data_IF_551172746587
#
_entry.id   IF_551172746587
#
_cell.length_a   1.000
_cell.length_b   1.000
_cell.length_c   1.000
_cell.angle_alpha   90.00
_cell.angle_beta   90.00
_cell.angle_gamma   90.00
#
_symmetry.space_group_name_H-M   'P 1'
#
loop_
_entity.id
_entity.type
_entity.pdbx_description
1 polymer ?
#
# COMPACT_ATOMS: atom_id res chain seq x y z
N UNK A 1 -3.60 17.42 18.72
CA UNK A 1 -4.01 16.08 19.03
C UNK A 1 -3.18 15.30 20.08
N UNK A 2 -4.24 14.76 21.23
CA UNK A 2 -3.58 14.26 22.45
C UNK A 2 -3.49 12.39 22.18
N UNK A 3 -2.45 12.80 22.10
CA UNK A 3 -1.52 11.10 22.13
C UNK A 3 -1.71 10.34 23.30
N UNK A 4 -2.63 10.59 24.27
CA UNK A 4 -2.78 9.81 25.67
C UNK A 4 -4.27 9.50 25.51
N UNK A 5 -4.92 10.11 24.39
CA UNK A 5 -6.54 9.56 24.34
C UNK A 5 -6.52 8.66 22.88
N UNK A 6 -6.88 7.32 24.11
CA UNK A 6 -6.66 6.27 22.90
C UNK A 6 -7.57 6.38 21.94
N UNK A 7 -8.72 7.72 21.41
CA UNK A 7 -9.92 8.04 20.48
C UNK A 7 -9.50 8.32 19.81
N UNK A 8 -8.44 9.34 20.21
CA UNK A 8 -7.74 10.33 18.97
C UNK A 8 -6.96 9.62 18.27
N UNK A 9 -5.98 8.64 19.27
CA UNK A 9 -5.20 7.56 18.72
C UNK A 9 -5.63 7.11 17.58
N UNK A 10 -6.99 5.99 17.76
CA UNK A 10 -7.73 5.11 17.41
C UNK A 10 -7.97 5.60 15.87
N UNK A 11 -8.43 6.94 15.77
CA UNK A 11 -8.80 8.02 14.45
C UNK A 11 -7.39 8.01 13.87
N UNK A 12 -6.65 8.99 14.53
CA UNK A 12 -5.29 9.19 13.95
C UNK A 12 -4.59 7.84 13.50
N UNK A 13 -5.00 6.48 13.38
CA UNK A 13 -4.44 5.54 12.98
C UNK A 13 -5.62 5.11 10.93
N UNK A 14 -6.61 5.15 11.71
CA UNK A 14 -8.17 4.81 11.06
C UNK A 14 -8.00 6.27 9.87
N UNK A 15 -7.25 7.30 9.70
CA UNK A 15 -7.00 8.29 8.89
C UNK A 15 -5.62 8.37 8.79
N UNK A 16 -4.83 7.11 8.90
CA UNK A 16 -3.33 7.55 9.06
C UNK A 16 -2.74 7.52 7.12
N UNK A 17 -3.87 7.23 6.45
CA UNK A 17 -3.71 7.29 4.93
C UNK A 17 -3.76 9.04 4.24
N UNK A 18 -4.79 9.45 5.18
CA UNK A 18 -4.79 10.95 5.01
C UNK A 18 -3.65 12.12 5.08
N UNK A 19 -3.30 11.47 6.76
CA UNK A 19 -1.86 12.03 7.55
C UNK A 19 -0.88 11.82 6.98
N UNK A 20 -0.64 11.32 6.01
CA UNK A 20 0.36 10.73 5.48
C UNK A 20 0.63 11.13 4.06
N UNK A 21 -0.70 11.26 3.00
CA UNK A 21 -0.77 12.04 2.03
C UNK A 21 -0.08 13.81 2.14
N UNK A 22 -1.12 14.23 3.61
CA UNK A 22 -0.69 15.28 3.98
C UNK A 22 0.75 15.97 4.03
N UNK A 23 1.51 14.87 4.84
CA UNK A 23 2.73 15.02 4.69
C UNK A 23 3.56 14.83 4.10
N UNK A 24 2.98 14.23 2.86
CA UNK A 24 3.88 14.16 1.20
C UNK A 24 4.57 16.12 0.49
N UNK A 25 3.37 17.05 1.43
CA UNK A 25 3.45 17.96 1.08
C UNK A 25 4.78 19.07 1.11
N UNK A 26 5.65 18.36 1.89
CA UNK A 26 6.84 19.64 2.94
C UNK A 26 6.62 19.79 4.14
N UNK A 27 5.51 20.14 4.41
CA UNK A 27 5.23 20.98 5.90
C UNK A 27 5.35 20.32 6.99
N UNK A 28 6.15 19.84 7.10
CA UNK A 28 6.37 18.96 8.24
C UNK A 28 6.02 17.18 8.40
N UNK A 29 6.91 16.49 8.28
CA UNK A 29 6.31 14.94 8.87
C UNK A 29 6.10 14.15 10.09
N UNK A 30 4.80 14.14 10.61
CA UNK A 30 4.44 13.99 11.72
C UNK A 30 5.12 12.59 11.84
N UNK A 31 5.33 11.59 11.14
CA UNK A 31 5.89 9.98 11.32
C UNK A 31 7.32 10.51 11.99
N UNK A 32 8.00 11.51 11.74
CA UNK A 32 9.48 11.82 12.03
C UNK A 32 9.49 12.70 12.89
N UNK A 33 8.09 12.70 13.94
CA UNK A 33 8.56 13.35 15.25
C UNK A 33 8.35 11.93 16.34
N UNK A 34 9.59 12.30 17.00
CA UNK A 34 10.02 11.04 18.45
C UNK A 34 8.46 10.57 18.92
N UNK A 35 8.10 11.17 19.23
CA UNK A 35 6.19 10.80 20.07
C UNK A 35 5.44 9.75 19.31
N UNK A 36 5.39 10.35 17.67
CA UNK A 36 4.37 9.69 16.61
C UNK A 36 5.36 8.66 17.06
N UNK A 37 6.54 8.21 16.50
CA UNK A 37 7.38 7.34 15.87
C UNK A 37 7.40 6.08 17.23
N UNK A 38 7.80 6.43 18.47
CA UNK A 38 6.89 5.68 19.51
C UNK A 38 5.67 4.68 19.29
N UNK A 39 4.66 6.28 19.42
CA UNK A 39 3.33 5.61 19.70
C UNK A 39 3.44 4.33 18.57
N UNK A 40 3.46 4.87 17.03
CA UNK A 40 3.35 4.10 16.37
C UNK A 40 4.17 2.77 16.44
N UNK A 41 5.16 2.63 16.96
CA UNK A 41 6.02 1.99 17.46
C UNK A 41 5.29 0.60 18.01
N UNK A 42 4.95 0.85 19.53
CA UNK A 42 3.85 0.63 20.18
C UNK A 42 3.12 0.23 19.80
N UNK A 43 2.05 0.66 19.26
CA UNK A 43 1.05 0.33 18.73
C UNK A 43 0.96 -1.05 17.05
N UNK A 44 1.78 -0.98 16.53
CA UNK A 44 2.50 -1.86 15.83
C UNK A 44 2.67 -2.83 16.72
N UNK A 45 3.74 -2.98 17.47
CA UNK A 45 4.05 -4.26 18.43
C UNK A 45 2.78 -4.89 19.20
N UNK A 46 2.14 -4.02 20.01
CA UNK A 46 0.79 -4.18 20.39
C UNK A 46 -0.16 -4.95 19.38
N UNK A 47 -0.24 -4.56 18.27
CA UNK A 47 -1.09 -4.94 17.20
C UNK A 47 0.02 -6.61 16.76
N UNK A 48 0.82 -6.72 16.11
CA UNK A 48 1.59 -7.63 15.92
C UNK A 48 1.97 -8.87 16.91
N UNK A 49 1.82 -8.70 17.99
CA UNK A 49 1.85 -9.37 19.35
C UNK A 49 1.02 -10.76 19.42
N UNK A 50 -0.49 -10.60 18.79
CA UNK A 50 -1.61 -11.34 18.27
C UNK A 50 -1.15 -12.78 17.57
N UNK A 51 -1.29 -14.06 18.11
CA UNK A 51 -0.79 -15.06 17.60
C UNK A 51 -1.22 -15.72 15.97
N UNK A 52 -2.63 -14.31 15.95
CA UNK A 52 -2.75 -14.40 14.89
C UNK A 52 -2.02 -13.84 13.52
N UNK A 53 -1.09 -13.00 14.41
CA UNK A 53 0.26 -12.15 13.30
C UNK A 53 1.66 -13.05 12.91
N UNK A 54 1.36 -14.36 13.26
CA UNK A 54 2.88 -14.96 13.78
C UNK A 54 3.55 -14.80 12.14
N UNK A 55 2.86 -14.67 10.96
CA UNK A 55 3.69 -14.94 9.71
C UNK A 55 4.22 -13.50 9.39
N UNK A 56 4.05 -12.22 10.40
CA UNK A 56 4.70 -11.25 10.08
C UNK A 56 4.99 -10.66 11.42
N UNK A 57 5.21 -11.36 12.21
CA UNK A 57 5.06 -10.28 13.78
C UNK A 57 7.12 -9.80 13.72
N UNK A 58 7.63 -10.21 13.11
CA UNK A 58 9.28 -10.38 13.46
C UNK A 58 9.46 -8.68 12.15
N UNK A 59 8.90 -8.48 11.41
CA UNK A 59 8.57 -7.60 10.20
C UNK A 59 8.02 -6.18 10.54
N UNK A 60 7.28 -6.62 11.33
CA UNK A 60 6.74 -4.86 12.02
C UNK A 60 7.60 -3.58 12.09
N UNK A 61 8.65 -3.56 13.03
CA UNK A 61 9.57 -2.72 13.04
C UNK A 61 10.38 -1.80 11.65
N UNK A 62 10.39 -3.11 10.58
CA UNK A 62 10.96 -2.42 8.95
C UNK A 62 9.91 -2.13 8.92
N UNK A 63 8.49 -2.49 8.47
CA UNK A 63 7.20 -1.45 7.91
C UNK A 63 7.29 -0.20 8.19
N UNK A 64 7.55 0.34 10.09
CA UNK A 64 7.25 1.37 10.28
C UNK A 64 9.11 2.63 9.75
N UNK A 65 9.64 2.00 9.73
CA UNK A 65 11.12 2.37 8.94
C UNK A 65 10.78 3.05 7.81
N UNK A 66 10.15 1.70 7.28
CA UNK A 66 9.78 1.84 5.35
C UNK A 66 8.58 2.80 5.62
N UNK A 67 8.21 3.27 6.58
CA UNK A 67 7.02 4.31 6.08
C UNK A 67 7.56 5.73 6.14
N UNK A 68 8.52 6.12 6.89
CA UNK A 68 9.05 7.13 6.86
C UNK A 68 10.18 7.15 5.41
N UNK A 69 11.00 6.05 5.47
CA UNK A 69 11.93 5.72 4.02
C UNK A 69 10.71 6.29 2.31
N UNK A 70 9.45 6.13 2.81
CA UNK A 70 8.87 6.59 1.43
C UNK A 70 8.56 7.55 1.41
N UNK A 71 8.24 8.47 2.58
CA UNK A 71 8.01 9.91 2.44
C UNK A 71 9.22 10.30 2.02
N UNK A 72 10.22 10.42 2.35
CA UNK A 72 11.67 10.81 1.60
C UNK A 72 11.98 10.38 0.25
N UNK A 73 11.20 9.02 0.00
CA UNK A 73 11.88 9.12 -1.44
C UNK A 73 10.96 9.76 -2.77
N UNK A 74 9.66 9.61 -1.93
CA UNK A 74 8.44 10.22 -2.64
C UNK A 74 9.10 11.69 -3.18
N UNK A 75 9.99 12.41 -1.87
CA UNK A 75 9.85 13.79 -2.05
C UNK A 75 11.27 13.89 -3.21
N UNK A 76 12.27 12.81 -3.03
CA UNK A 76 13.45 12.62 -3.95
C UNK A 76 12.48 12.70 -5.64
N UNK A 77 12.09 11.84 -5.28
CA UNK A 77 11.59 11.13 -7.00
C UNK A 77 10.92 12.59 -7.31
N UNK A 78 10.18 13.78 -6.93
CA UNK A 78 9.80 15.11 -7.08
C UNK A 78 10.68 15.85 -7.16
N UNK A 79 11.85 15.87 -7.04
CA UNK A 79 13.20 16.71 -7.17
C UNK A 79 13.71 16.26 -8.62
N UNK A 80 13.72 14.74 -8.51
CA UNK A 80 14.59 14.39 -9.61
C UNK A 80 13.52 14.61 -11.09
N UNK A 81 12.19 14.74 -10.61
CA UNK A 81 11.42 14.67 -12.14
C UNK A 81 11.23 16.43 -12.33
N UNK A 82 11.53 16.94 -11.09
CA UNK A 82 11.96 18.42 -11.54
C UNK A 82 12.96 19.19 -12.34
N UNK A 83 14.16 18.20 -11.84
CA UNK A 83 15.59 18.36 -12.78
C UNK A 83 16.10 17.21 -13.13
N UNK A 84 15.94 16.51 -13.80
CA UNK A 84 16.53 15.54 -13.99
C UNK A 84 17.84 15.40 -14.40
N UNK A 85 18.07 16.19 -15.15
CA UNK A 85 19.69 16.52 -15.46
C UNK A 85 20.63 17.04 -14.27
N UNK A 86 20.50 17.64 -13.43
CA UNK A 86 20.76 17.94 -12.64
C UNK A 86 20.94 17.09 -11.31
N UNK A 87 19.90 16.01 -10.92
CA UNK A 87 20.01 15.53 -9.90
C UNK A 87 20.10 13.77 -10.23
N UNK A 88 21.59 13.76 -11.30
CA UNK A 88 21.55 12.25 -11.22
C UNK A 88 22.75 11.40 -9.92
N UNK A 89 23.31 12.48 -8.90
CA UNK A 89 23.64 11.59 -8.00
C UNK A 89 22.81 11.19 -6.71
N UNK A 90 21.35 12.41 -6.86
CA UNK A 90 20.39 11.65 -6.16
C UNK A 90 19.69 10.68 -6.47
N UNK A 91 19.33 10.61 -8.12
CA UNK A 91 18.50 9.21 -8.60
C UNK A 91 19.77 8.17 -8.17
N UNK A 92 20.82 8.11 -8.46
CA UNK A 92 21.85 6.90 -8.36
C UNK A 92 21.71 6.57 -6.52
N UNK A 93 21.75 7.28 -5.61
CA UNK A 93 21.14 7.06 -4.63
C UNK A 93 19.98 6.42 -4.39
N UNK A 94 18.78 7.37 -5.26
CA UNK A 94 17.80 6.80 -4.21
C UNK A 94 17.49 5.35 -5.25
N UNK A 95 17.56 5.55 -6.18
CA UNK A 95 17.97 3.82 -6.97
C UNK A 95 18.18 2.87 -6.29
N UNK A 96 19.05 3.00 -5.75
CA UNK A 96 19.74 1.62 -5.15
C UNK A 96 18.93 1.92 -3.59
N UNK A 97 18.79 2.67 -3.05
CA UNK A 97 18.18 2.72 -1.62
C UNK A 97 16.70 2.10 -2.10
N UNK A 98 16.09 2.44 -2.62
CA UNK A 98 14.42 1.96 -3.46
C UNK A 98 14.80 0.48 -3.53
N UNK A 99 15.76 -0.15 -4.31
CA UNK A 99 15.71 -1.51 -5.12
C UNK A 99 16.50 -2.20 -3.50
N UNK A 100 16.78 -1.83 -2.86
CA UNK A 100 17.19 -2.29 -1.26
C UNK A 100 15.96 -2.77 -0.77
N UNK A 101 15.25 -1.58 -0.19
CA UNK A 101 14.12 -1.65 0.16
C UNK A 101 13.01 -2.73 -0.60
N UNK A 102 12.80 -2.87 -2.04
CA UNK A 102 11.70 -3.37 -3.15
C UNK A 102 12.21 -4.77 -3.00
N UNK A 103 13.48 -5.34 -2.96
CA UNK A 103 13.97 -6.79 -2.97
C UNK A 103 13.25 -7.39 -1.56
N UNK A 104 13.68 -6.25 -0.88
CA UNK A 104 13.77 -6.57 0.94
C UNK A 104 12.00 -7.30 0.70
N UNK A 105 11.44 -6.12 0.66
CA UNK A 105 9.86 -6.13 0.93
C UNK A 105 9.21 -7.22 -0.27
N UNK A 106 9.69 -7.35 -1.08
CA UNK A 106 9.37 -8.16 -2.16
C UNK A 106 9.91 -9.91 -1.43
N UNK A 107 10.96 -10.16 -0.73
CA UNK A 107 11.50 -11.17 -0.31
C UNK A 107 10.34 -11.79 1.11
N UNK A 108 10.08 -10.40 1.77
CA UNK A 108 9.10 -10.80 3.39
C UNK A 108 7.95 -10.89 2.54
N UNK A 109 7.15 -10.39 1.32
CA UNK A 109 5.57 -10.42 0.81
C UNK A 109 6.21 -12.44 0.54
N UNK A 110 6.74 -12.27 -0.07
CA UNK A 110 7.12 -14.16 -0.63
C UNK A 110 7.26 -15.26 0.58
N UNK A 111 7.72 -14.95 1.63
CA UNK A 111 8.01 -16.19 2.90
C UNK A 111 7.04 -15.96 3.51
N UNK A 112 6.63 -14.46 3.72
CA UNK A 112 4.77 -14.56 4.53
C UNK A 112 4.15 -14.91 4.04
N UNK A 113 3.78 -14.73 2.72
CA UNK A 113 3.05 -15.85 1.86
C UNK A 113 3.09 -17.28 2.25
N UNK A 114 3.89 -17.84 1.99
CA UNK A 114 4.33 -19.25 2.36
C UNK A 114 4.07 -19.78 3.61
N UNK A 115 4.46 -18.94 4.34
CA UNK A 115 3.93 -19.26 6.11
C UNK A 115 2.62 -19.26 5.75
N UNK A 116 1.72 -17.93 5.49
CA UNK A 116 0.61 -18.15 5.80
C UNK A 116 -0.32 -19.23 5.04
N UNK A 117 -0.21 -19.74 3.98
CA UNK A 117 -0.62 -20.73 3.73
C UNK A 117 0.11 -21.89 4.10
N UNK A 118 0.86 -22.28 4.78
CA UNK A 118 1.33 -23.72 5.44
C UNK A 118 1.01 -23.48 6.40
N UNK A 119 0.30 -22.52 7.99
CA UNK A 119 -0.39 -22.18 8.32
C UNK A 119 -1.93 -22.31 8.19
N UNK A 120 -2.06 -22.32 7.06
CA UNK A 120 -4.09 -22.39 6.37
C UNK A 120 -4.18 -20.93 7.01
N UNK A 121 -3.65 -19.84 7.36
CA UNK A 121 -4.06 -17.99 7.47
C UNK A 121 -4.29 -17.74 6.15
N UNK A 122 -3.98 -17.93 5.59
CA UNK A 122 -4.08 -17.73 4.04
C UNK A 122 -4.81 -19.11 2.95
N UNK A 123 -5.55 -18.52 2.21
CA UNK A 123 -5.96 -20.22 1.38
C UNK A 123 -6.18 -19.30 -0.07
N UNK A 124 -6.08 -20.04 -1.40
CA UNK A 124 -6.39 -19.80 -2.53
C UNK A 124 -7.75 -19.88 -2.72
N UNK A 125 -8.81 -19.56 -3.09
CA UNK A 125 -10.43 -20.08 -3.49
C UNK A 125 -10.92 -19.92 -4.83
N UNK A 126 -11.20 -21.15 -6.26
CA UNK A 126 -11.82 -20.67 -6.79
C UNK A 126 -12.69 -19.70 -6.66
N UNK A 127 -12.43 -19.13 -7.92
CA UNK A 127 -13.64 -17.87 -8.17
C UNK A 127 -13.64 -17.05 -9.61
N UNK A 128 -14.86 -17.74 -10.33
CA UNK A 128 -15.13 -17.47 -11.92
C UNK A 128 -15.40 -16.16 -12.07
N UNK A 129 -15.72 -15.63 -10.82
CA UNK A 129 -15.79 -13.75 -10.96
C UNK A 129 -14.88 -12.81 -10.58
N UNK A 130 -13.95 -13.47 -10.17
CA UNK A 130 -12.98 -13.07 -9.99
C UNK A 130 -12.02 -12.68 -11.81
N UNK A 131 -11.04 -11.38 -11.28
CA UNK A 131 -10.57 -11.14 -12.46
C UNK A 131 -8.58 -12.02 -12.51
N UNK A 132 -8.72 -12.99 -11.05
CA UNK A 132 -7.30 -13.48 -11.31
C UNK A 132 -7.77 -14.90 -11.45
N UNK A 133 -9.07 -15.61 -11.93
CA UNK A 133 -9.85 -16.66 -11.67
C UNK A 133 -9.71 -17.23 -9.96
N UNK A 134 -9.24 -16.75 -9.03
CA UNK A 134 -9.28 -17.27 -7.76
C UNK A 134 -9.08 -15.63 -6.57
N UNK A 135 -10.03 -16.38 -5.48
CA UNK A 135 -9.63 -15.01 -4.03
C UNK A 135 -9.38 -15.55 -3.16
N UNK A 136 -8.28 -14.55 -2.55
CA UNK A 136 -7.55 -14.88 -1.21
C UNK A 136 -8.87 -15.16 -0.04
N UNK A 137 -9.00 -15.84 0.60
CA UNK A 137 -9.79 -16.32 1.93
C UNK A 137 -8.63 -15.88 3.25
N UNK A 138 -9.08 -15.30 4.20
CA UNK A 138 -8.30 -15.59 5.50
C UNK A 138 -8.68 -15.73 6.48
N UNK A 139 -7.90 -15.96 7.27
CA UNK A 139 -8.79 -16.84 8.80
C UNK A 139 -9.16 -15.60 9.49
N UNK A 140 -8.82 -14.32 9.14
CA UNK A 140 -9.49 -13.24 10.66
C UNK A 140 -9.44 -11.94 9.59
N UNK A 141 -9.89 -10.97 9.93
CA UNK A 141 -9.86 -9.94 8.86
C UNK A 141 -8.89 -8.77 9.05
N UNK A 142 -8.36 -9.02 9.95
CA UNK A 142 -7.03 -8.43 10.41
C UNK A 142 -5.88 -8.83 9.61
N UNK A 143 -5.85 -10.62 9.76
CA UNK A 143 -4.93 -10.52 8.89
C UNK A 143 -4.68 -10.41 7.51
N UNK A 144 -6.09 -10.39 6.81
CA UNK A 144 -5.80 -9.81 5.33
C UNK A 144 -5.69 -8.53 5.00
N UNK A 145 -6.38 -7.20 5.99
CA UNK A 145 -5.51 -5.82 6.31
C UNK A 145 -4.39 -5.76 6.65
N UNK A 146 -3.48 -6.66 7.14
CA UNK A 146 -1.69 -6.61 7.53
C UNK A 146 -1.25 -6.79 6.11
N UNK A 147 -1.57 -8.19 5.39
CA UNK A 147 -0.90 -8.50 4.19
C UNK A 147 -1.18 -8.08 3.02
N UNK A 148 -2.28 -7.04 2.85
CA UNK A 148 -2.67 -6.31 1.88
C UNK A 148 -1.81 -5.06 2.20
N UNK A 149 -1.89 -4.84 3.15
CA UNK A 149 -1.01 -3.40 3.24
C UNK A 149 0.42 -3.68 3.02
N UNK A 150 1.12 -4.88 3.41
CA UNK A 150 2.46 -5.61 2.69
C UNK A 150 2.60 -5.43 1.70
N UNK A 151 1.58 -5.86 1.03
CA UNK A 151 1.67 -5.94 -0.75
C UNK A 151 1.66 -4.49 -1.62
N UNK A 152 0.12 -3.43 -0.52
CA UNK A 152 0.35 -2.09 -1.24
C UNK A 152 1.63 -1.50 -0.65
N UNK A 153 2.65 -1.71 0.42
CA UNK A 153 3.81 -1.23 0.49
C UNK A 153 4.99 -1.98 -0.48
N UNK A 154 5.05 -3.11 -1.19
CA UNK A 154 5.46 -3.60 -2.17
C UNK A 154 5.05 -2.89 -3.41
N UNK A 155 4.18 -2.59 -3.58
CA UNK A 155 3.59 -1.74 -4.84
C UNK A 155 4.14 -0.66 -5.03
N UNK A 156 4.03 0.58 -3.98
CA UNK A 156 4.64 1.63 -3.77
C UNK A 156 6.11 1.29 -4.24
N UNK A 157 6.94 0.54 -3.69
CA UNK A 157 8.53 0.72 -4.03
C UNK A 157 8.19 0.52 -5.29
N UNK A 158 8.26 -0.85 -5.83
CA UNK A 158 8.08 -0.79 -7.10
C UNK A 158 7.78 -0.07 -8.68
N UNK A 159 6.96 0.74 -8.06
CA UNK A 159 6.59 2.18 -8.80
C UNK A 159 7.14 2.85 -9.00
N UNK A 160 8.02 3.25 -7.70
CA UNK A 160 9.29 4.36 -7.41
C UNK A 160 10.21 3.79 -8.08
N UNK A 161 10.68 2.90 -7.95
CA UNK A 161 11.97 2.12 -9.09
C UNK A 161 11.45 2.30 -10.24
N UNK A 162 10.31 2.08 -10.96
CA UNK A 162 10.02 1.73 -12.37
C UNK A 162 10.02 3.40 -12.79
N UNK A 163 9.73 4.29 -11.80
CA UNK A 163 9.67 5.43 -12.06
C UNK A 163 11.08 6.53 -12.44
N UNK A 164 12.41 5.84 -11.66
CA UNK A 164 13.26 5.81 -11.41
C UNK A 164 14.20 5.61 -12.89
N UNK A 165 13.49 4.26 -13.20
CA UNK A 165 14.18 4.11 -14.59
C UNK A 165 13.82 4.74 -15.75
N UNK A 166 12.08 4.88 -15.94
CA UNK A 166 11.69 6.24 -16.95
C UNK A 166 12.21 7.63 -16.75
N UNK A 167 12.65 7.79 -15.98
CA UNK A 167 13.65 9.10 -15.86
C UNK A 167 14.79 9.13 -16.11
N UNK A 168 15.57 7.77 -16.17
CA UNK A 168 16.41 7.49 -16.77
C UNK A 168 16.77 7.34 -17.77
N UNK A 169 15.69 7.48 -18.44
CA UNK A 169 15.46 7.13 -20.09
C UNK A 169 15.37 5.44 -20.36
N UNK A 170 15.29 4.55 -19.23
CA UNK A 170 14.99 3.10 -19.71
C UNK A 170 13.35 2.99 -19.74
N UNK A 171 13.70 1.22 -20.52
CA UNK A 171 12.25 1.09 -20.76
C UNK A 171 11.13 1.01 -19.03
N UNK A 172 11.67 0.32 -18.25
CA UNK A 172 11.86 -0.58 -16.95
C UNK A 172 10.73 -1.32 -17.21
N UNK A 173 11.29 -2.47 -18.17
CA UNK A 173 10.12 -3.35 -18.32
C UNK A 173 9.68 -4.46 -17.19
N UNK A 174 10.77 -4.74 -16.27
CA UNK A 174 10.90 -5.87 -15.27
C UNK A 174 10.54 -4.85 -14.06
N UNK A 175 10.79 -3.86 -14.27
CA UNK A 175 10.25 -2.98 -12.84
C UNK A 175 9.32 -3.00 -12.80
N UNK A 176 8.09 -2.63 -14.32
CA UNK A 176 6.77 -2.71 -14.47
C UNK A 176 6.26 -4.03 -14.10
N UNK A 177 6.67 -4.83 -14.92
CA UNK A 177 6.27 -6.38 -14.47
C UNK A 177 6.50 -6.75 -12.94
N UNK A 178 7.29 -6.73 -12.50
CA UNK A 178 7.45 -6.31 -11.06
C UNK A 178 5.98 -5.86 -9.84
N UNK A 179 5.91 -4.72 -10.62
CA UNK A 179 4.33 -3.47 -10.35
C UNK A 179 3.37 -4.32 -10.37
N UNK A 180 3.26 -4.62 -11.83
CA UNK A 180 1.89 -5.47 -12.00
C UNK A 180 2.07 -6.83 -11.30
N UNK A 181 2.80 -7.53 -11.10
CA UNK A 181 2.34 -8.75 -10.26
C UNK A 181 1.89 -8.32 -8.79
N UNK A 182 2.91 -7.30 -8.17
CA UNK A 182 2.10 -7.22 -6.80
C UNK A 182 1.15 -6.56 -7.04
N UNK A 183 0.42 -5.73 -8.04
CA UNK A 183 -1.29 -5.42 -7.72
C UNK A 183 -1.91 -6.72 -7.87
N UNK A 184 -1.90 -7.43 -8.81
CA UNK A 184 -2.82 -8.80 -9.42
C UNK A 184 -2.53 -9.56 -8.17
N UNK A 185 -1.14 -9.84 -7.40
CA UNK A 185 -1.56 -10.51 -5.98
C UNK A 185 -2.63 -10.00 -5.15
N UNK A 186 -2.22 -8.40 -5.00
CA UNK A 186 -3.39 -7.80 -3.67
C UNK A 186 -5.15 -7.53 -4.26
N UNK A 187 -5.07 -8.15 -5.98
CA UNK A 187 -6.42 -8.30 -6.55
C UNK A 187 -6.92 -9.19 -6.21
N UNK A 188 -6.59 -10.54 -5.73
CA UNK A 188 -7.28 -11.62 -5.13
C UNK A 188 -8.26 -11.45 -4.19
N UNK A 189 -7.93 -10.15 -2.69
CA UNK A 189 -8.43 -9.66 -1.81
C UNK A 189 -9.42 -8.78 -2.21
N UNK A 190 -10.02 -8.40 -3.61
CA UNK A 190 -10.90 -7.66 -3.90
C UNK A 190 -12.35 -8.24 -3.90
N UNK A 191 -12.74 -9.47 -4.25
CA UNK A 191 -13.95 -9.91 -3.59
C UNK A 191 -14.15 -10.57 -2.12
N UNK A 192 -12.99 -9.96 -1.59
CA UNK A 192 -12.95 -10.06 0.22
C UNK A 192 -14.32 -8.79 0.38
N UNK A 193 -13.86 -7.42 0.01
CA UNK A 193 -14.66 -6.27 0.00
C UNK A 193 -16.23 -6.99 0.75
N UNK A 194 -16.58 -7.24 -0.18
CA UNK A 194 -18.00 -8.02 -0.21
C UNK A 194 -18.28 -8.79 1.16
N UNK A 195 -17.57 -8.99 1.43
CA UNK A 195 -17.34 -10.27 2.62
C UNK A 195 -17.56 -10.12 4.61
N UNK A 196 -16.80 -8.83 4.13
CA UNK A 196 -16.21 -8.06 5.71
C UNK A 196 -17.30 -7.03 5.92
N UNK A 197 -16.90 -6.45 7.07
CA UNK A 197 -17.90 -5.55 7.74
C UNK A 197 -17.49 -4.12 6.87
N UNK A 198 -18.00 -3.27 6.79
CA UNK A 198 -18.44 -1.86 6.14
C UNK A 198 -16.61 -1.48 6.59
N UNK A 199 -16.90 -0.87 7.54
CA UNK A 199 -15.01 -0.38 7.88
C UNK A 199 -13.73 -1.48 7.55
N UNK A 200 -13.73 -2.20 7.68
CA UNK A 200 -12.51 -3.39 7.31
C UNK A 200 -12.86 -3.22 5.81
N UNK A 201 -13.98 -3.19 5.18
CA UNK A 201 -13.38 -2.85 3.48
C UNK A 201 -13.41 -1.57 2.91
N UNK A 202 -13.75 -0.26 3.68
CA UNK A 202 -13.13 1.02 3.48
C UNK A 202 -12.05 0.93 3.64
N UNK A 203 -11.19 0.05 4.83
CA UNK A 203 -9.89 -0.15 4.81
C UNK A 203 -9.17 -0.70 4.07
N UNK A 204 -9.68 -1.94 3.93
CA UNK A 204 -8.68 -2.49 2.15
C UNK A 204 -9.22 -1.47 0.92
N UNK A 205 -10.35 -1.09 0.54
CA UNK A 205 -10.35 -0.17 -0.15
C UNK A 205 -9.25 1.16 -0.86
N UNK A 206 -8.76 1.63 0.60
CA UNK A 206 -7.87 2.48 0.59
C UNK A 206 -6.68 1.73 0.22
N UNK A 207 -6.12 0.37 0.36
CA UNK A 207 -5.03 -0.21 0.30
C UNK A 207 -5.06 -0.32 -0.89
N UNK A 208 -6.29 -0.91 -1.63
CA UNK A 208 -6.10 -1.32 -3.18
C UNK A 208 -6.41 -0.28 -4.25
N UNK A 209 -6.68 0.79 -3.90
CA UNK A 209 -6.54 2.16 -4.84
C UNK A 209 -5.40 2.50 -5.44
N UNK A 210 -4.17 2.65 -5.01
CA UNK A 210 -3.28 3.01 -5.56
C UNK A 210 -2.68 1.93 -6.82
N UNK A 211 -3.26 0.83 -6.65
CA UNK A 211 -2.84 -0.39 -7.53
C UNK A 211 -3.48 -0.20 -9.18
N UNK A 212 -4.58 0.73 -9.40
CA UNK A 212 -5.29 0.75 -10.27
C UNK A 212 -4.87 1.39 -11.50
N UNK A 213 -3.97 2.30 -11.35
CA UNK A 213 -2.54 2.51 -12.55
C UNK A 213 -2.11 1.12 -12.92
N UNK A 214 -2.44 0.05 -11.83
CA UNK A 214 -1.81 -1.33 -13.32
C UNK A 214 -2.86 -2.02 -13.97
N UNK A 215 -4.02 -1.50 -13.59
CA UNK A 215 -5.49 -2.21 -14.36
C UNK A 215 -5.40 -1.56 -16.09
N UNK A 216 -5.73 -3.14 -16.64
CA UNK A 216 -6.40 -2.47 -17.83
C UNK A 216 -7.62 -2.27 -17.79
N UNK A 217 -8.75 -2.01 -18.84
CA UNK A 217 -9.93 -1.18 -19.08
C UNK A 217 -10.86 -2.61 -17.87
N UNK A 218 -10.88 -3.55 -18.61
CA UNK A 218 -11.81 -4.84 -17.49
C UNK A 218 -11.73 -5.17 -16.33
N UNK A 219 -9.94 -5.39 -16.00
CA UNK A 219 -9.35 -5.10 -14.23
C UNK A 219 -10.04 -3.77 -13.93
N UNK A 220 -9.71 -2.93 -13.88
CA UNK A 220 -10.33 -1.80 -13.57
C UNK A 220 -11.94 -1.44 -13.36
N UNK A 221 -11.99 -1.80 -14.68
CA UNK A 221 -14.29 -2.31 -14.14
C UNK A 221 -14.28 -2.96 -13.06
N UNK A 222 -13.74 -4.28 -13.08
CA UNK A 222 -14.23 -4.48 -11.82
C UNK A 222 -14.10 -4.40 -10.47
N UNK A 223 -12.61 -4.15 -10.73
CA UNK A 223 -12.20 -3.78 -9.12
C UNK A 223 -13.00 -2.16 -9.12
N UNK A 224 -13.24 -1.25 -9.65
CA UNK A 224 -14.29 -0.05 -9.04
C UNK A 224 -15.36 -0.54 -8.67
N UNK A 225 -16.54 -1.29 -9.77
CA UNK A 225 -17.70 -2.15 -9.02
C UNK A 225 -17.41 -2.67 -7.88
N UNK A 226 -16.46 -3.70 -7.61
CA UNK A 226 -16.69 -4.16 -6.29
C UNK A 226 -16.04 -2.83 -4.84
N UNK A 227 -15.20 -2.18 -5.35
CA UNK A 227 -15.46 -0.93 -4.32
C UNK A 227 -16.58 -0.52 -4.11
N UNK A 228 -17.65 -0.24 -5.53
CA UNK A 228 -18.79 0.33 -5.11
C UNK A 228 -19.49 -0.02 -4.12
N UNK A 229 -19.69 -1.71 -4.81
CA UNK A 229 -20.64 -2.21 -3.81
C UNK A 229 -19.89 -2.77 -2.46
N UNK A 230 -19.09 -2.66 -2.39
CA UNK A 230 -18.55 -2.56 -0.67
C UNK A 230 -18.76 -1.13 0.03
N UNK A 231 -18.57 0.10 -0.50
CA UNK A 231 -19.09 1.30 -0.34
C UNK A 231 -20.72 1.57 -0.36
N UNK A 232 -21.55 0.75 -0.76
CA UNK A 232 -23.07 1.29 -0.83
C UNK A 232 -23.59 1.80 0.26
N UNK A 233 -23.15 1.75 1.20
CA UNK A 233 -24.04 1.77 2.67
C UNK A 233 -23.32 2.78 2.95
N UNK A 234 -21.99 2.79 2.90
CA UNK A 234 -21.47 3.98 3.78
C UNK A 234 -21.20 5.38 2.69
N UNK A 235 -21.29 5.59 1.38
CA UNK A 235 -21.31 6.40 0.27
C UNK A 235 -19.68 7.35 0.43
N UNK A 236 -18.84 6.83 1.19
CA UNK A 236 -17.51 7.77 1.15
C UNK A 236 -17.29 7.56 0.13
N UNK A 237 -17.43 7.15 -0.91
CA UNK A 237 -16.25 6.97 -1.74
C UNK A 237 -17.22 8.29 -3.42
N UNK A 238 -16.65 9.09 -4.41
CA UNK A 238 -17.02 9.54 -5.17
C UNK A 238 -17.76 8.57 -6.09
N UNK A 239 -19.57 9.35 -6.08
CA UNK A 239 -20.84 8.83 -7.01
C UNK A 239 -20.20 8.83 -7.98
N UNK A 240 -19.34 9.62 -8.80
CA UNK A 240 -19.02 9.87 -9.84
C UNK A 240 -17.63 8.70 -10.43
N UNK A 241 -17.98 7.86 -11.35
CA UNK A 241 -16.91 6.72 -11.24
C UNK A 241 -15.97 7.56 -12.13
N UNK A 242 -15.52 8.38 -13.03
CA UNK A 242 -14.56 9.25 -13.41
C UNK A 242 -13.89 10.32 -12.57
N UNK A 243 -14.61 10.52 -11.67
CA UNK A 243 -13.93 11.08 -10.08
C UNK A 243 -13.17 10.45 -9.50
N UNK A 244 -13.88 9.04 -9.01
CA UNK A 244 -13.52 8.00 -7.99
C UNK A 244 -11.73 7.60 -8.84
N UNK A 245 -11.63 7.00 -9.94
CA UNK A 245 -10.67 6.41 -10.68
C UNK A 245 -10.00 7.56 -10.79
N UNK A 246 -10.02 9.07 -11.47
CA UNK A 246 -9.07 10.06 -11.12
C UNK A 246 -8.69 10.49 -9.82
N UNK A 247 -9.00 10.55 -9.15
CA UNK A 247 -8.54 10.60 -7.33
C UNK A 247 -8.00 9.57 -7.01
N UNK A 248 -8.21 7.90 -7.24
CA UNK A 248 -7.33 6.96 -7.18
C UNK A 248 -5.98 7.20 -7.80
N UNK A 249 -5.91 7.58 -8.77
CA UNK A 249 -4.58 7.59 -9.66
C UNK A 249 -3.83 8.81 -9.10
N UNK A 250 -4.44 9.82 -8.75
CA UNK A 250 -3.95 11.26 -8.46
C UNK A 250 -3.22 10.80 -6.83
N UNK A 251 -3.89 9.60 -6.13
CA UNK A 251 -3.47 9.53 -4.61
C UNK A 251 -2.00 8.82 -4.87
N UNK A 252 -2.02 7.59 -5.75
CA UNK A 252 -0.94 6.84 -6.48
C UNK A 252 0.08 7.76 -6.50
N UNK A 253 0.19 8.72 -7.53
CA UNK A 253 1.04 9.76 -7.93
C UNK A 253 1.45 10.21 -6.84
N UNK A 254 0.69 10.71 -6.02
CA UNK A 254 1.01 11.43 -4.90
C UNK A 254 2.11 10.66 -4.03
N UNK A 255 1.73 9.52 -3.59
CA UNK A 255 2.44 8.59 -2.87
C UNK A 255 3.47 8.11 -3.13
N UNK A 256 4.00 8.26 -4.88
CA UNK A 256 5.14 8.21 -5.41
C UNK A 256 5.79 9.24 -5.66
N UNK A 257 5.92 10.45 -4.98
CA UNK A 257 6.41 11.86 -5.64
C UNK A 257 6.35 12.63 -7.67
N UNK A 258 5.43 11.89 -8.14
CA UNK A 258 4.72 11.89 -9.23
C UNK A 258 3.83 13.55 -9.53
N UNK A 259 3.39 14.32 -8.18
CA UNK A 259 2.54 15.21 -8.24
C UNK A 259 3.29 17.01 -8.55
#
# INVERSE_FOLDING_TARGET
MNLEDDLEVTLAFENSNILHTASLNGNSNYISEDRWRELLTKVTLDSMADEEMQPFADESLYTIDLLNTLIECAHWISQIRANPQESRDLRDMASKRLRAHSTRMESMCLEGTAKAFNMGSLREVPDEESITGFRFESTTVKFAQVYASMLNFQIILCRMVYELEVIAGNAGEDEYAAYKVACTQLWNFVPYLSRVDTVAALHMIGVILPSLEAANEIELEYIVDECYKADKYSKRLPQDRETFIAKSILLAKSRTGRL
#
